data_IF_067008870014
#
_entry.id   IF_067008870014
#
_cell.length_a   1.000
_cell.length_b   1.000
_cell.length_c   1.000
_cell.angle_alpha   90.00
_cell.angle_beta   90.00
_cell.angle_gamma   90.00
#
_symmetry.space_group_name_H-M   'P 1'
#
loop_
_entity.id
_entity.type
_entity.pdbx_description
1 polymer ?
#
# COMPACT_ATOMS: atom_id res chain seq x y z
N UNK A 1 8.04 -14.91 13.59
CA UNK A 1 7.71 -13.20 13.67
C UNK A 1 5.95 -13.15 14.10
N UNK A 2 5.85 -12.40 15.44
CA UNK A 2 4.22 -11.87 14.90
C UNK A 2 4.07 -10.61 14.86
N UNK A 3 2.92 -10.52 13.78
CA UNK A 3 2.19 -8.95 13.47
C UNK A 3 2.12 -7.94 14.53
N UNK A 4 2.70 -6.49 14.45
CA UNK A 4 2.67 -5.67 15.63
C UNK A 4 1.16 -5.61 15.49
N UNK A 5 0.67 -5.06 16.98
CA UNK A 5 -0.98 -4.94 17.14
C UNK A 5 -1.27 -3.12 16.45
N UNK A 6 -2.23 -3.04 15.60
CA UNK A 6 -2.47 -1.58 15.12
C UNK A 6 -3.57 -1.36 15.07
N UNK A 7 -3.62 -0.07 15.61
CA UNK A 7 -5.47 0.43 15.59
C UNK A 7 -6.38 0.61 14.35
N UNK A 8 -6.85 -0.79 14.59
CA UNK A 8 -7.86 -0.59 13.22
C UNK A 8 -9.11 0.31 13.23
N UNK A 9 -9.56 1.14 13.78
CA UNK A 9 -10.55 2.12 14.16
C UNK A 9 -10.15 4.02 13.62
N UNK A 10 -8.42 3.64 13.52
CA UNK A 10 -8.61 5.08 13.40
C UNK A 10 -9.03 5.28 11.60
N UNK A 11 -9.71 6.68 11.54
CA UNK A 11 -10.37 7.27 10.52
C UNK A 11 -9.69 8.51 10.55
N UNK A 12 -8.93 9.34 9.49
CA UNK A 12 -8.80 11.29 9.32
C UNK A 12 -9.89 11.64 8.96
N UNK A 13 -11.12 12.19 9.84
CA UNK A 13 -11.58 12.74 9.51
C UNK A 13 -11.89 14.17 8.34
N UNK A 14 -12.44 14.00 7.39
CA UNK A 14 -12.15 14.99 5.99
C UNK A 14 -12.09 16.32 6.03
N UNK A 15 -10.83 17.34 6.50
CA UNK A 15 -10.95 18.60 6.81
C UNK A 15 -10.17 19.61 5.72
N UNK A 16 -11.61 20.29 5.06
CA UNK A 16 -11.11 21.22 4.25
C UNK A 16 -11.75 20.76 2.20
N UNK A 17 -11.33 21.67 1.60
CA UNK A 17 -11.30 20.82 0.21
C UNK A 17 -10.83 19.64 -0.01
N UNK A 18 -9.18 20.00 0.16
CA UNK A 18 -8.33 19.21 -0.40
C UNK A 18 -8.50 17.73 0.50
N UNK A 19 -8.93 17.22 1.38
CA UNK A 19 -9.11 16.15 2.21
C UNK A 19 -10.75 15.94 1.38
N UNK A 20 -11.63 16.18 1.80
CA UNK A 20 -12.92 16.25 0.34
C UNK A 20 -13.02 15.70 -0.32
N UNK A 21 -12.14 16.07 -1.53
CA UNK A 21 -11.90 15.38 -2.64
C UNK A 21 -11.11 14.45 -2.74
N UNK A 22 -9.76 14.51 -1.65
CA UNK A 22 -9.22 12.95 -1.94
C UNK A 22 -10.18 12.13 -1.01
N UNK A 23 -11.02 12.14 -0.18
CA UNK A 23 -11.96 10.99 0.64
C UNK A 23 -13.05 10.40 -0.70
N UNK A 24 -13.89 11.70 -1.67
CA UNK A 24 -14.68 11.59 -2.35
C UNK A 24 -14.33 10.77 -3.22
N UNK A 25 -12.92 11.30 -3.97
CA UNK A 25 -12.06 10.45 -4.74
C UNK A 25 -11.62 8.53 -4.38
N UNK A 26 -11.43 8.60 -3.10
CA UNK A 26 -11.28 7.11 -2.78
C UNK A 26 -12.26 5.85 -2.71
N UNK A 27 -13.35 7.27 -2.30
CA UNK A 27 -14.84 5.95 -1.75
C UNK A 27 -15.29 5.73 -3.26
N UNK A 28 -15.35 6.76 -4.03
CA UNK A 28 -15.59 6.67 -5.85
C UNK A 28 -15.01 5.26 -6.31
N UNK A 29 -13.42 5.13 -6.30
CA UNK A 29 -12.49 4.16 -6.53
C UNK A 29 -13.14 2.82 -5.87
N UNK A 30 -13.42 2.34 -4.72
CA UNK A 30 -13.85 1.60 -3.78
C UNK A 30 -15.11 0.91 -4.49
N UNK A 31 -15.89 2.07 -4.62
CA UNK A 31 -17.27 1.52 -5.42
C UNK A 31 -17.14 0.60 -6.54
N UNK A 32 -16.19 1.14 -7.42
CA UNK A 32 -15.62 0.19 -8.63
C UNK A 32 -15.06 -0.75 -8.45
N UNK A 33 -14.02 -0.60 -7.48
CA UNK A 33 -13.24 -2.37 -7.33
C UNK A 33 -14.36 -2.68 -6.70
N UNK A 34 -15.32 -2.68 -5.94
CA UNK A 34 -15.95 -3.21 -4.84
C UNK A 34 -17.04 -4.34 -5.89
N UNK A 35 -17.88 -2.92 -7.14
CA UNK A 35 -18.56 -3.77 -8.12
C UNK A 35 -17.67 -4.48 -8.84
N UNK A 36 -16.58 -4.39 -9.63
CA UNK A 36 -15.49 -5.30 -10.05
C UNK A 36 -15.06 -6.23 -9.92
N UNK A 37 -14.93 -6.80 -8.21
CA UNK A 37 -13.96 -7.51 -7.88
C UNK A 37 -15.13 -8.97 -6.81
N UNK A 38 -16.34 -8.16 -6.58
CA UNK A 38 -17.28 -8.44 -5.74
C UNK A 38 -16.32 -9.32 -4.13
N UNK A 39 -16.68 -10.72 -4.17
CA UNK A 39 -16.00 -11.48 -3.32
C UNK A 39 -15.20 -12.15 -3.64
N UNK A 40 -13.96 -11.99 -4.60
CA UNK A 40 -12.96 -12.57 -4.98
C UNK A 40 -11.63 -11.57 -4.38
N UNK A 41 -11.42 -11.94 -3.42
CA UNK A 41 -10.71 -11.05 -2.14
C UNK A 41 -8.89 -11.42 -2.80
N UNK A 42 -9.19 -12.18 -3.30
CA UNK A 42 -7.39 -12.87 -3.62
C UNK A 42 -7.30 -12.14 -5.01
N UNK A 43 -7.81 -12.22 -6.31
CA UNK A 43 -7.49 -11.31 -7.83
C UNK A 43 -7.48 -9.96 -7.57
N UNK A 44 -8.95 -9.48 -6.27
CA UNK A 44 -8.96 -7.97 -5.81
C UNK A 44 -7.29 -7.38 -5.29
N UNK A 45 -7.13 -8.17 -4.44
CA UNK A 45 -5.52 -7.94 -3.68
C UNK A 45 -4.44 -7.51 -4.79
N UNK A 46 -4.34 -8.73 -5.97
CA UNK A 46 -4.01 -8.40 -6.73
C UNK A 46 -3.30 -7.34 -7.90
N UNK A 47 -4.61 -7.20 -8.32
CA UNK A 47 -5.02 -5.77 -9.05
C UNK A 47 -4.80 -4.39 -8.48
N UNK A 48 -5.54 -4.55 -6.81
CA UNK A 48 -5.16 -2.76 -6.02
C UNK A 48 -3.57 -3.42 -5.53
N UNK A 49 -2.91 -3.87 -5.58
CA UNK A 49 -1.57 -4.03 -4.89
C UNK A 49 -0.75 -3.21 -6.53
N UNK A 50 -0.88 -3.69 -7.46
CA UNK A 50 -0.33 -2.86 -8.96
C UNK A 50 -0.50 -1.53 -9.17
N UNK A 51 -1.48 -0.97 -8.01
CA UNK A 51 -1.74 0.23 -8.13
C UNK A 51 -1.37 1.26 -6.98
N UNK A 52 -1.18 0.34 -5.60
CA UNK A 52 -0.76 0.98 -4.41
C UNK A 52 0.69 1.31 -4.65
N UNK A 53 1.07 0.22 -5.61
CA UNK A 53 2.84 0.61 -5.62
C UNK A 53 3.22 1.82 -5.98
N UNK A 54 2.13 2.44 -6.91
CA UNK A 54 2.26 3.78 -7.73
C UNK A 54 2.72 5.17 -6.67
N UNK A 55 1.94 5.27 -6.79
CA UNK A 55 2.14 6.62 -5.44
C UNK A 55 3.25 7.01 -4.94
N UNK A 56 4.41 6.00 -3.77
CA UNK A 56 5.54 5.97 -3.05
C UNK A 56 6.43 5.98 -4.10
N UNK A 57 6.38 5.78 -5.09
CA UNK A 57 6.89 5.74 -6.37
C UNK A 57 7.40 7.21 -6.98
N UNK A 58 5.88 7.95 -7.60
CA UNK A 58 5.78 9.25 -8.03
C UNK A 58 6.31 9.99 -7.24
N UNK A 59 6.17 10.07 -5.93
CA UNK A 59 6.18 11.01 -4.63
C UNK A 59 7.73 11.19 -4.76
N UNK A 60 8.12 10.02 -4.63
CA UNK A 60 9.76 9.72 -4.56
C UNK A 60 10.75 10.84 -5.70
N UNK A 61 10.37 10.50 -6.79
CA UNK A 61 10.57 11.17 -8.39
C UNK A 61 10.09 12.40 -8.12
N UNK A 62 9.25 12.40 -7.76
CA UNK A 62 9.03 14.38 -7.92
C UNK A 62 10.07 14.59 -6.38
N UNK A 63 9.29 14.34 -5.13
CA UNK A 63 10.58 15.10 -4.35
C UNK A 63 12.19 15.49 -4.27
N UNK A 64 12.95 13.75 -4.76
CA UNK A 64 14.11 13.74 -5.54
C UNK A 64 14.65 14.62 -6.05
N UNK A 65 13.54 15.31 -7.68
CA UNK A 65 14.15 15.83 -8.22
C UNK A 65 13.57 17.06 -7.90
N UNK A 66 12.92 17.54 -6.81
CA UNK A 66 12.61 18.62 -6.58
C UNK A 66 14.23 19.28 -5.27
N UNK A 67 14.52 18.44 -4.40
CA UNK A 67 15.46 18.16 -3.86
C UNK A 67 16.74 18.36 -4.90
N UNK A 68 17.17 18.02 -6.00
CA UNK A 68 18.27 18.12 -6.55
C UNK A 68 18.47 19.35 -7.26
N UNK A 69 17.39 19.54 -8.01
CA UNK A 69 17.16 21.33 -8.20
C UNK A 69 17.37 22.34 -7.44
N UNK A 70 17.06 22.07 -6.08
CA UNK A 70 16.99 22.91 -5.24
C UNK A 70 17.90 23.03 -4.17
N UNK A 71 18.59 22.25 -4.62
CA UNK A 71 19.91 21.35 -3.92
C UNK A 71 19.89 21.43 -1.85
N UNK A 72 19.00 21.00 -1.50
CA UNK A 72 18.39 20.66 -0.17
C UNK A 72 18.63 18.94 0.11
N UNK A 73 18.34 19.02 1.39
CA UNK A 73 18.00 17.64 2.24
C UNK A 73 16.13 17.35 2.11
N UNK A 74 15.97 15.62 1.75
CA UNK A 74 14.73 15.26 1.56
C UNK A 74 14.13 15.28 2.57
N UNK A 75 14.65 15.30 3.91
CA UNK A 75 13.99 15.13 5.57
C UNK A 75 13.73 13.66 5.38
N UNK A 76 14.70 12.73 5.05
CA UNK A 76 14.63 10.69 4.32
C UNK A 76 13.00 10.64 3.94
N UNK A 77 12.17 11.69 3.72
CA UNK A 77 10.98 11.54 2.70
C UNK A 77 11.07 10.67 1.41
N UNK A 78 12.15 10.57 0.60
CA UNK A 78 12.65 9.66 -0.79
C UNK A 78 12.44 8.50 0.11
N UNK A 79 13.16 8.13 0.76
CA UNK A 79 13.73 6.68 1.17
C UNK A 79 11.94 5.89 1.84
N UNK A 80 11.65 6.85 2.56
CA UNK A 80 9.78 6.50 3.05
C UNK A 80 8.99 5.91 1.98
N UNK A 81 9.03 6.54 1.02
CA UNK A 81 8.14 6.33 -0.28
C UNK A 81 8.69 5.59 -1.15
N UNK A 82 10.22 4.97 -1.07
CA UNK A 82 10.57 4.23 -2.32
C UNK A 82 10.19 3.06 -1.37
N UNK A 83 10.72 2.52 -0.07
CA UNK A 83 10.18 1.67 0.93
C UNK A 83 8.90 1.54 0.87
N UNK A 84 7.87 1.93 0.88
CA UNK A 84 6.60 1.75 0.93
C UNK A 84 6.09 1.42 -0.77
N UNK A 85 6.35 1.57 -1.75
CA UNK A 85 6.62 1.35 -3.18
C UNK A 85 7.41 -0.07 -2.86
N UNK A 86 8.58 -0.08 -2.69
CA UNK A 86 8.67 -1.57 -2.74
C UNK A 86 7.80 -2.90 -1.95
N UNK A 87 7.50 -2.11 -0.62
CA UNK A 87 6.55 -2.89 0.12
C UNK A 87 5.32 -3.20 -0.86
N UNK A 88 4.29 -2.53 -1.47
CA UNK A 88 3.22 -2.63 -2.05
C UNK A 88 3.53 -3.51 -3.32
N UNK A 89 4.60 -3.44 -3.66
CA UNK A 89 5.52 -4.49 -4.96
C UNK A 89 5.43 -6.14 -4.29
N UNK A 90 6.08 -5.79 -3.00
CA UNK A 90 6.14 -6.78 -2.04
C UNK A 90 4.60 -8.16 -1.72
N UNK A 91 3.43 -6.69 -1.15
CA UNK A 91 2.70 -7.89 -1.31
C UNK A 91 2.13 -8.03 -2.50
N UNK A 92 2.41 -7.28 -3.79
CA UNK A 92 1.59 -8.15 -4.69
C UNK A 92 2.50 -9.55 -5.33
N UNK A 93 3.77 -9.27 -5.34
CA UNK A 93 4.38 -10.67 -5.46
C UNK A 93 4.21 -12.14 -4.51
N UNK A 94 3.41 -11.53 -3.53
CA UNK A 94 3.17 -12.51 -2.48
C UNK A 94 1.46 -13.47 -3.21
N UNK A 95 1.06 -12.18 -3.60
CA UNK A 95 -0.51 -12.71 -3.45
C UNK A 95 -0.64 -13.43 -5.07
N UNK A 96 0.56 -12.67 -5.74
CA UNK A 96 0.59 -13.88 -7.38
C UNK A 96 0.46 -15.42 -7.16
N UNK A 97 1.23 -15.51 -6.18
CA UNK A 97 2.26 -17.24 -5.39
C UNK A 97 0.47 -17.95 -5.33
N UNK A 98 -0.40 -17.18 -5.07
CA UNK A 98 -1.87 -17.33 -3.80
C UNK A 98 -2.95 -17.50 -5.42
N UNK A 99 -2.83 -16.38 -6.00
CA UNK A 99 -3.69 -16.13 -6.97
C UNK A 99 -3.33 -15.45 -7.94
N UNK A 100 -3.38 -16.05 -9.31
CA UNK A 100 -2.89 -15.67 -10.77
C UNK A 100 -3.96 -14.95 -11.23
N UNK A 101 -3.38 -13.89 -11.39
CA UNK A 101 -4.12 -12.63 -12.59
C UNK A 101 -4.54 -13.64 -13.92
N UNK A 102 -5.96 -13.27 -14.50
CA UNK A 102 -6.05 -14.15 -16.43
C UNK A 102 -5.30 -13.02 -17.33
N UNK A 103 -5.36 -13.53 -18.11
CA UNK A 103 -5.20 -12.48 -19.41
C UNK A 103 -5.82 -11.23 -19.57
N UNK A 104 -7.09 -11.11 -19.49
CA UNK A 104 -7.97 -9.87 -18.67
C UNK A 104 -7.38 -9.47 -17.67
N UNK A 105 -7.30 -9.92 -16.59
CA UNK A 105 -6.71 -8.89 -15.31
C UNK A 105 -5.74 -8.04 -16.06
N UNK A 106 -4.56 -9.17 -16.22
CA UNK A 106 -3.74 -8.59 -16.76
C UNK A 106 -3.18 -7.52 -17.94
N UNK A 107 -4.52 -6.93 -18.61
CA UNK A 107 -4.48 -6.05 -20.02
C UNK A 107 -5.37 -4.86 -18.42
N UNK A 108 -6.39 -5.26 -17.70
CA UNK A 108 -6.97 -4.25 -17.13
C UNK A 108 -5.72 -3.82 -16.10
N UNK A 109 -4.99 -4.40 -15.49
CA UNK A 109 -3.89 -3.62 -14.36
C UNK A 109 -3.10 -2.80 -15.80
N UNK A 110 -2.92 -2.98 -16.89
CA UNK A 110 -1.52 -2.08 -17.45
C UNK A 110 -2.71 -0.67 -18.04
N UNK A 111 -3.73 -1.09 -18.45
CA UNK A 111 -4.77 0.01 -19.03
C UNK A 111 -4.87 0.94 -17.30
N UNK A 112 -4.97 0.68 -16.61
CA UNK A 112 -5.73 1.06 -15.10
C UNK A 112 -4.38 2.11 -14.61
N UNK A 113 -2.98 1.13 -14.65
CA UNK A 113 -2.02 1.62 -13.99
C UNK A 113 -1.16 2.98 -15.39
N UNK A 114 -1.25 2.71 -16.64
CA UNK A 114 -1.35 4.01 -17.16
C UNK A 114 -2.52 4.94 -17.11
N UNK A 115 -3.42 5.01 -16.75
CA UNK A 115 -4.09 6.61 -16.65
C UNK A 115 -3.61 6.86 -15.00
N UNK A 116 -3.78 5.63 -14.10
CA UNK A 116 -3.22 6.40 -12.51
C UNK A 116 -1.89 6.63 -12.59
N UNK A 117 -1.48 6.53 -13.06
CA UNK A 117 -0.23 6.93 -13.12
C UNK A 117 0.14 8.17 -13.56
N UNK A 118 -0.41 8.76 -14.48
CA UNK A 118 -0.74 9.99 -15.52
C UNK A 118 -1.09 11.26 -14.31
N UNK A 119 -2.51 10.62 -14.16
CA UNK A 119 -3.30 10.90 -12.64
C UNK A 119 -2.69 11.39 -11.89
N UNK A 120 -1.93 10.49 -11.08
CA UNK A 120 -1.52 10.72 -10.00
C UNK A 120 0.03 11.55 -10.00
N UNK A 121 0.68 11.23 -10.77
CA UNK A 121 1.55 11.83 -10.73
C UNK A 121 1.49 13.54 -11.57
N UNK A 122 0.49 14.33 -12.14
CA UNK A 122 -0.14 15.66 -11.97
C UNK A 122 -0.86 15.95 -10.85
N UNK A 123 -1.45 15.04 -10.28
CA UNK A 123 -2.13 15.85 -8.71
C UNK A 123 -1.18 15.78 -7.63
N UNK A 124 0.17 15.16 -7.86
CA UNK A 124 1.22 15.06 -6.96
C UNK A 124 2.33 16.41 -7.45
N UNK A 125 2.22 17.06 -8.71
CA UNK A 125 2.49 18.61 -9.17
C UNK A 125 1.51 19.54 -8.50
N UNK A 126 0.66 19.07 -8.89
CA UNK A 126 -0.43 20.39 -8.22
C UNK A 126 -0.58 20.51 -6.90
N UNK A 127 -0.68 19.28 -5.89
CA UNK A 127 -0.83 19.64 -4.68
C UNK A 127 -0.54 17.81 -4.06
N UNK A 128 0.74 18.17 -3.82
CA UNK A 128 1.67 16.82 -2.84
C UNK A 128 0.83 16.40 -1.89
N UNK A 129 0.06 17.97 -1.06
CA UNK A 129 -0.98 17.48 0.27
C UNK A 129 -1.74 16.58 -0.38
N UNK A 130 -2.98 17.19 -1.02
CA UNK A 130 -3.75 15.98 -1.74
C UNK A 130 -3.76 14.54 -2.24
N UNK A 131 -2.28 14.58 -2.87
CA UNK A 131 -1.98 13.15 -3.28
C UNK A 131 -1.66 12.42 -1.91
N UNK A 132 -0.75 12.83 -1.36
CA UNK A 132 -0.70 11.85 0.49
C UNK A 132 -1.87 12.02 1.09
N UNK A 133 -2.94 12.64 0.75
CA UNK A 133 -4.14 12.58 1.85
C UNK A 133 -4.96 11.45 0.74
N UNK A 134 -4.84 11.52 -0.52
CA UNK A 134 -5.72 10.49 -1.24
C UNK A 134 -4.84 8.67 -1.09
N UNK A 135 -3.50 8.66 -0.94
CA UNK A 135 -2.69 7.47 0.01
C UNK A 135 -3.58 7.20 1.10
N UNK A 136 -3.40 8.03 1.86
CA UNK A 136 -3.73 8.00 3.52
C UNK A 136 -5.33 7.25 3.42
N UNK A 137 -6.34 7.54 2.85
CA UNK A 137 -7.60 7.18 2.83
C UNK A 137 -7.87 5.50 1.85
N UNK A 138 -6.39 5.63 0.74
CA UNK A 138 -6.55 4.34 0.54
C UNK A 138 -5.83 3.21 1.37
N UNK A 139 -5.28 3.51 2.12
CA UNK A 139 -4.14 2.14 2.98
C UNK A 139 -5.24 2.52 4.29
N UNK A 140 -6.27 3.34 4.68
CA UNK A 140 -7.73 2.78 5.65
C UNK A 140 -8.86 2.17 5.17
N UNK A 141 -8.42 2.14 3.87
CA UNK A 141 -9.39 0.87 2.69
C UNK A 141 -8.82 -0.34 2.79
N UNK A 142 -7.55 -0.29 2.87
CA UNK A 142 -6.67 -1.70 2.57
C UNK A 142 -7.01 -2.20 4.17
N UNK A 143 -6.11 -1.40 5.08
CA UNK A 143 -6.68 -2.35 6.81
C UNK A 143 -7.88 -2.76 6.83
N UNK A 144 -9.11 -1.94 6.66
CA UNK A 144 -10.38 -2.68 6.32
C UNK A 144 -10.61 -3.65 5.43
N UNK A 145 -10.38 -3.69 4.29
CA UNK A 145 -9.72 -4.85 3.26
C UNK A 145 -9.68 -6.67 3.47
N UNK A 146 -8.17 -6.47 4.44
CA UNK A 146 -7.84 -7.33 5.12
C UNK A 146 -8.27 -7.37 6.73
N UNK A 147 -8.67 -6.78 7.01
CA UNK A 147 -10.02 -7.06 8.32
C UNK A 147 -10.83 -8.25 7.79
N UNK A 148 -11.45 -7.78 6.60
CA UNK A 148 -12.50 -8.77 6.31
C UNK A 148 -11.90 -10.02 5.77
N UNK A 149 -10.73 -9.72 4.82
CA UNK A 149 -9.91 -11.14 4.51
C UNK A 149 -9.35 -12.03 5.86
N UNK A 150 -8.76 -11.20 6.80
CA UNK A 150 -8.93 -12.52 7.79
C UNK A 150 -10.26 -13.05 8.46
N UNK A 151 -11.16 -12.23 8.65
CA UNK A 151 -12.38 -12.67 9.14
C UNK A 151 -12.89 -13.78 8.02
N UNK A 152 -12.93 -13.72 6.72
CA UNK A 152 -13.30 -14.77 5.61
C UNK A 152 -12.42 -15.88 5.25
N UNK A 153 -11.04 -15.96 6.53
CA UNK A 153 -10.01 -17.28 6.29
C UNK A 153 -10.85 -17.90 7.66
N UNK A 154 -10.98 -16.93 8.78
CA UNK A 154 -10.84 -17.55 10.31
C UNK A 154 -12.61 -17.97 10.40
N UNK A 155 -13.55 -17.96 9.60
CA UNK A 155 -14.61 -18.28 9.36
C UNK A 155 -14.81 -19.61 8.37
N UNK A 156 -13.39 -19.41 7.58
CA UNK A 156 -13.17 -21.20 6.87
C UNK A 156 -13.96 -20.96 5.42
N UNK A 157 -14.51 -20.00 5.08
CA UNK A 157 -14.86 -19.52 3.39
C UNK A 157 -13.49 -19.02 2.87
N UNK A 158 -12.27 -18.33 3.49
CA UNK A 158 -11.14 -18.73 2.43
C UNK A 158 -10.18 -19.85 2.93
N UNK A 159 -10.01 -20.40 1.86
CA UNK A 159 -8.10 -21.73 2.55
C UNK A 159 -7.33 -20.49 3.36
N UNK A 160 -6.95 -21.49 4.20
CA UNK A 160 -5.92 -21.11 5.24
C UNK A 160 -4.83 -21.42 4.50
N UNK A 161 -4.03 -21.61 3.54
CA UNK A 161 -2.66 -21.84 2.96
C UNK A 161 -1.39 -21.46 3.22
N UNK A 162 -0.84 -22.50 3.29
CA UNK A 162 0.87 -22.22 3.75
C UNK A 162 1.34 -20.88 3.06
N UNK A 163 1.86 -20.23 3.86
CA UNK A 163 2.46 -19.43 3.16
C UNK A 163 3.35 -19.39 2.49
N UNK A 164 3.47 -18.41 1.05
CA UNK A 164 4.52 -18.25 0.06
C UNK A 164 5.99 -18.18 0.70
N UNK A 165 6.90 -18.73 0.02
CA UNK A 165 8.07 -18.48 0.49
C UNK A 165 8.59 -17.03 0.27
N UNK A 166 8.73 -16.61 -0.37
CA UNK A 166 8.81 -15.12 -0.82
C UNK A 166 7.93 -14.05 0.12
N UNK A 167 6.93 -14.71 0.59
CA UNK A 167 6.64 -14.05 2.42
C UNK A 167 7.65 -14.50 3.67
N UNK A 168 7.57 -15.55 3.51
CA UNK A 168 8.24 -15.55 4.74
C UNK A 168 9.44 -15.09 5.00
N UNK A 169 10.06 -15.35 3.40
CA UNK A 169 11.64 -14.24 3.77
C UNK A 169 11.35 -13.05 3.97
N UNK A 170 10.49 -12.50 3.09
CA UNK A 170 10.14 -10.84 3.16
C UNK A 170 9.75 -10.29 4.56
N UNK A 171 9.33 -11.28 5.00
CA UNK A 171 8.49 -10.81 6.49
C UNK A 171 9.62 -11.63 8.04
N UNK A 172 10.10 -12.51 7.62
CA UNK A 172 10.82 -13.35 8.56
C UNK A 172 9.41 -14.33 9.48
N UNK A 173 8.55 -14.79 8.61
CA UNK A 173 7.46 -15.32 9.04
C UNK A 173 8.45 -16.97 9.54
N UNK A 174 7.77 -17.93 10.62
CA UNK A 174 8.11 -19.04 10.59
C UNK A 174 7.96 -20.13 9.28
N UNK A 175 8.43 -20.84 9.42
CA UNK A 175 8.38 -21.85 8.50
C UNK A 175 7.08 -22.53 8.49
N UNK A 176 6.05 -22.64 9.32
CA UNK A 176 4.78 -23.05 9.38
C UNK A 176 3.86 -22.32 9.01
N UNK A 177 3.58 -20.52 8.55
CA UNK A 177 3.67 -19.87 8.43
C UNK A 177 2.01 -19.68 7.31
N UNK A 178 1.34 -19.52 7.38
CA UNK A 178 -0.35 -19.37 6.70
C UNK A 178 -0.32 -17.98 6.37
N UNK A 179 -1.14 -18.31 5.28
CA UNK A 179 -1.80 -17.19 4.55
C UNK A 179 -2.71 -16.09 5.64
N UNK A 180 -3.15 -16.49 6.37
CA UNK A 180 -3.49 -15.76 7.69
C UNK A 180 -2.75 -14.91 8.71
N UNK A 181 -1.11 -15.27 8.67
CA UNK A 181 -0.12 -14.53 9.01
C UNK A 181 0.27 -13.36 8.19
N UNK A 182 0.35 -14.01 6.93
CA UNK A 182 0.86 -12.98 5.93
C UNK A 182 -0.07 -12.31 5.79
N UNK A 183 -1.25 -12.46 5.69
CA UNK A 183 -2.38 -11.05 5.84
C UNK A 183 -2.85 -10.06 7.05
N UNK A 184 -2.04 -10.93 8.19
CA UNK A 184 -1.70 -9.95 9.65
C UNK A 184 -0.59 -9.12 9.49
N UNK A 185 0.51 -9.85 8.74
CA UNK A 185 1.60 -8.57 8.21
C UNK A 185 1.48 -7.73 7.35
N UNK A 186 0.60 -7.95 6.31
CA UNK A 186 0.29 -7.21 5.61
C UNK A 186 -0.71 -5.89 5.63
N UNK A 187 -1.54 -6.14 6.98
CA UNK A 187 -2.34 -5.13 7.63
C UNK A 187 -1.95 -3.94 8.07
N UNK A 188 -0.41 -4.61 8.67
CA UNK A 188 0.00 -4.25 9.73
C UNK A 188 0.92 -2.85 8.88
N UNK A 189 1.54 -3.53 7.40
CA UNK A 189 2.04 -2.44 7.03
C UNK A 189 1.19 -1.25 6.24
N UNK A 190 0.04 -2.05 5.72
CA UNK A 190 -1.09 -1.02 5.30
C UNK A 190 -1.55 0.18 6.29
N UNK A 191 -1.49 -0.01 7.78
CA UNK A 191 -1.79 0.68 8.74
C UNK A 191 -0.32 2.00 8.94
N UNK A 192 0.70 1.37 8.89
CA UNK A 192 1.90 2.01 8.91
C UNK A 192 2.16 3.17 7.56
N UNK A 193 1.69 2.93 6.28
CA UNK A 193 1.57 3.41 4.85
C UNK A 193 0.24 4.44 5.38
N UNK A 194 -0.70 4.15 5.78
CA UNK A 194 -2.05 5.36 6.20
C UNK A 194 -1.86 6.06 7.14
N UNK A 195 -0.68 5.93 8.09
CA UNK A 195 -0.09 6.78 9.18
C UNK A 195 0.76 8.27 8.71
N UNK A 196 1.91 7.24 7.91
CA UNK A 196 2.68 8.19 7.34
C UNK A 196 2.25 9.07 6.36
N UNK A 197 1.33 8.65 5.39
CA UNK A 197 0.46 9.78 4.34
C UNK A 197 -0.58 10.69 5.06
N UNK A 198 -0.85 10.00 5.90
CA UNK A 198 -1.49 11.23 6.69
C UNK A 198 -0.43 12.08 7.07
N UNK A 199 0.13 11.84 7.92
CA UNK A 199 1.68 12.68 8.51
C UNK A 199 2.06 13.51 7.71
N UNK A 200 2.38 13.18 6.48
CA UNK A 200 2.87 14.02 5.35
C UNK A 200 1.74 15.08 5.06
N UNK A 201 0.15 14.43 4.52
CA UNK A 201 -0.37 15.69 4.02
C UNK A 201 -1.01 16.51 5.54
N UNK A 202 -0.78 16.33 7.14
CA UNK A 202 -0.86 16.72 8.15
C UNK A 202 0.73 18.10 7.72
N UNK A 203 1.52 17.06 7.36
CA UNK A 203 2.75 18.46 7.46
C UNK A 203 2.79 19.15 6.53
N UNK A 204 2.72 18.87 5.44
CA UNK A 204 2.17 19.94 4.58
C UNK A 204 1.38 20.94 4.45
N UNK A 205 0.41 20.46 5.34
CA UNK A 205 -1.05 21.48 5.64
C UNK A 205 -0.74 22.07 6.70
N UNK A 206 0.70 22.27 7.79
CA UNK A 206 1.01 22.82 8.77
C UNK A 206 0.37 22.06 10.14
N UNK A 207 -0.48 20.83 9.80
CA UNK A 207 -1.12 20.76 11.18
C UNK A 207 -0.29 19.05 12.18
N UNK A 208 -0.87 18.57 13.30
CA UNK A 208 0.18 18.05 14.17
C UNK A 208 0.13 16.45 13.23
N UNK A 209 1.34 15.64 13.57
CA UNK A 209 1.32 14.25 13.24
C UNK A 209 0.74 13.59 13.94
N UNK A 210 0.44 12.94 13.51
CA UNK A 210 0.07 11.58 15.07
C UNK A 210 0.60 10.41 15.29
N UNK A 211 0.54 9.75 15.96
CA UNK A 211 1.26 8.27 16.09
C UNK A 211 0.95 7.52 14.82
N UNK A 212 2.82 7.06 14.61
CA UNK A 212 2.49 6.01 13.38
C UNK A 212 2.28 4.48 14.15
N UNK A 213 1.89 3.78 13.14
CA UNK A 213 2.19 2.19 13.45
C UNK A 213 3.15 1.93 13.04
N UNK A 214 3.90 1.06 14.07
CA UNK A 214 4.79 0.27 13.62
C UNK A 214 4.57 -0.51 12.39
N UNK A 215 5.87 0.01 11.60
CA UNK A 215 6.03 -1.30 10.19
C UNK A 215 6.52 -2.80 10.57
N UNK A 216 6.41 -3.55 10.19
CA UNK A 216 6.91 -4.94 10.48
C UNK A 216 7.90 -4.45 9.74
N UNK A 217 8.93 -5.60 10.32
CA UNK A 217 10.81 -5.36 9.52
C UNK A 217 10.73 -6.55 8.39
N UNK A 218 11.36 -5.88 7.38
CA UNK A 218 11.28 -6.40 6.09
C UNK A 218 12.87 -6.98 6.10
N UNK A 219 12.87 -7.84 5.59
CA UNK A 219 14.49 -8.26 5.07
C UNK A 219 14.64 -7.59 3.95
N UNK A 220 16.22 -7.05 3.84
CA UNK A 220 16.87 -5.76 2.57
C UNK A 220 16.65 -7.25 1.34
N UNK A 221 16.20 -6.40 0.39
CA UNK A 221 16.18 -7.37 -1.10
C UNK A 221 17.61 -7.10 -1.78
N UNK A 222 18.36 -8.15 -1.50
CA UNK A 222 19.83 -8.01 -2.28
C UNK A 222 19.62 -8.24 -3.95
N UNK A 223 20.48 -7.35 -4.33
CA UNK A 223 20.66 -7.86 -6.04
C UNK A 223 21.31 -9.00 -6.29
N UNK A 224 20.72 -9.70 -6.93
CA UNK A 224 20.60 -11.54 -7.43
C UNK A 224 22.54 -11.69 -7.64
N UNK A 225 22.68 -10.52 -8.49
CA UNK A 225 24.52 -10.44 -8.98
C UNK A 225 25.33 -10.91 -7.68
N UNK A 226 25.20 -10.87 -6.46
CA UNK A 226 25.79 -10.84 -5.39
C UNK A 226 25.99 -12.49 -5.13
N UNK A 227 24.54 -13.44 -5.56
CA UNK A 227 24.89 -14.51 -5.47
C UNK A 227 25.22 -15.20 -6.32
N UNK A 228 25.61 -14.57 -7.92
CA UNK A 228 26.11 -15.15 -8.84
C UNK A 228 27.66 -15.13 -9.39
N UNK A 229 28.29 -14.70 -8.00
CA UNK A 229 29.71 -14.65 -7.92
C UNK A 229 30.33 -15.71 -6.65
#
# INVERSE_FOLDING_TARGET
>A
MTAPLVDLSIHHQPKGLSDRVAFGFTKLLRLCADTFFAKRYGHRAVVLETVAAVPGMVGATINHLSCLRRMCDDKGWIKTLMDEAENERMHLMTFIEISKPTLFERFVIVSVQWVFYLFFFGLYLVSSKTAHRVVGYFEEEAVISYTHYLAEIDEGRSPNVPAPEIAKRYWGLPDDATLRDVVLVVRADEAHHRDVNHGYANELGGLPIQAVAPCPPHAALEPTWKAAA
#
